data_IF_159460151063
#
_entry.id   IF_159460151063
#
_cell.length_a   1.000
_cell.length_b   1.000
_cell.length_c   1.000
_cell.angle_alpha   90.00
_cell.angle_beta   90.00
_cell.angle_gamma   90.00
#
_symmetry.space_group_name_H-M   'P 1'
#
loop_
_entity.id
_entity.type
_entity.pdbx_description
1 polymer ?
#
# COMPACT_ATOMS: atom_id res chain seq x y z
N UNK A 1 -12.92 18.13 -19.86
CA UNK A 1 -13.57 17.01 -19.52
C UNK A 1 -14.07 17.12 -18.56
N UNK A 2 -15.67 16.05 -17.83
CA UNK A 2 -16.22 16.04 -16.98
C UNK A 2 -16.08 14.13 -16.80
N UNK A 3 -15.38 13.53 -16.04
CA UNK A 3 -15.70 12.21 -15.64
C UNK A 3 -16.31 12.28 -14.59
N UNK A 4 -17.06 11.00 -14.42
CA UNK A 4 -17.87 10.56 -13.56
C UNK A 4 -17.25 8.87 -13.18
N UNK A 5 -17.41 8.60 -11.53
CA UNK A 5 -17.34 7.22 -10.89
C UNK A 5 -16.85 7.80 -10.01
N UNK A 6 -16.42 6.15 -9.37
CA UNK A 6 -15.99 5.96 -8.01
C UNK A 6 -14.80 5.83 -7.71
N UNK A 7 -14.24 6.59 -6.67
CA UNK A 7 -12.64 6.87 -6.34
C UNK A 7 -12.16 5.73 -5.91
N UNK A 8 -11.28 4.98 -6.95
CA UNK A 8 -10.28 4.12 -6.53
C UNK A 8 -9.38 4.30 -6.18
N UNK A 9 -8.69 3.48 -5.66
CA UNK A 9 -7.01 3.05 -5.64
C UNK A 9 -6.43 3.68 -7.14
N UNK A 10 -5.79 4.38 -7.00
CA UNK A 10 -5.01 4.69 -8.87
C UNK A 10 -4.37 3.27 -8.81
N UNK A 11 -4.75 3.19 -10.08
CA UNK A 11 -3.37 1.90 -11.01
C UNK A 11 -1.83 3.03 -11.11
N UNK A 12 -0.97 2.46 -10.58
CA UNK A 12 0.79 3.10 -11.29
C UNK A 12 1.07 1.87 -11.54
N UNK A 13 2.01 2.34 -12.65
CA UNK A 13 3.09 1.92 -13.73
C UNK A 13 4.05 2.49 -13.05
N UNK A 14 5.65 1.69 -12.76
CA UNK A 14 6.79 2.37 -12.66
C UNK A 14 7.16 2.68 -13.78
N UNK A 15 7.74 4.09 -13.50
CA UNK A 15 8.56 5.09 -14.78
C UNK A 15 9.15 5.95 -14.40
N UNK A 16 9.84 7.06 -14.69
CA UNK A 16 10.58 8.03 -14.24
C UNK A 16 10.22 9.30 -14.57
N UNK A 17 9.38 10.49 -14.12
CA UNK A 17 8.43 9.95 -13.09
C UNK A 17 7.75 8.57 -13.14
N UNK A 18 7.37 8.42 -11.98
CA UNK A 18 5.95 7.19 -11.83
C UNK A 18 4.74 7.36 -12.48
N UNK A 19 3.79 6.90 -13.25
CA UNK A 19 2.76 7.33 -13.79
C UNK A 19 1.28 6.59 -12.50
N UNK A 20 0.51 7.44 -12.82
CA UNK A 20 -0.47 7.69 -11.48
C UNK A 20 -2.24 7.52 -13.12
N UNK A 21 -2.71 6.32 -12.80
CA UNK A 21 -3.86 6.27 -13.93
C UNK A 21 -4.71 6.04 -12.62
N UNK A 22 -6.09 6.95 -12.78
CA UNK A 22 -7.34 6.82 -12.42
C UNK A 22 -8.24 6.16 -13.33
N UNK A 23 -8.77 5.07 -12.90
CA UNK A 23 -9.58 4.13 -13.43
C UNK A 23 -11.24 4.15 -13.58
N UNK A 24 -11.86 4.35 -14.08
CA UNK A 24 -13.24 3.92 -14.48
C UNK A 24 -13.91 2.98 -15.20
N UNK A 25 -15.22 2.79 -14.99
CA UNK A 25 -15.83 1.37 -15.94
C UNK A 25 -15.27 1.72 -17.05
N UNK A 26 -15.91 2.83 -17.77
CA UNK A 26 -15.28 2.96 -19.31
C UNK A 26 -14.52 3.76 -19.93
N UNK A 27 -13.37 4.63 -19.06
CA UNK A 27 -12.62 5.32 -18.79
C UNK A 27 -11.52 5.44 -17.75
N UNK A 28 -10.16 6.03 -18.77
CA UNK A 28 -9.30 6.09 -17.26
C UNK A 28 -8.39 7.92 -17.67
N UNK A 29 -8.00 8.39 -16.51
CA UNK A 29 -7.46 8.92 -16.74
C UNK A 29 -5.92 9.48 -16.34
N UNK A 30 -5.08 9.50 -17.13
CA UNK A 30 -3.67 9.52 -16.78
C UNK A 30 -3.34 11.06 -15.71
N UNK A 31 -3.18 10.64 -14.68
CA UNK A 31 -3.43 12.25 -13.52
C UNK A 31 -2.23 13.04 -13.55
N UNK A 32 -1.12 12.11 -14.18
CA UNK A 32 0.25 13.13 -14.55
C UNK A 32 -0.22 14.25 -15.34
N UNK A 33 -0.77 13.85 -16.31
CA UNK A 33 -1.45 14.82 -16.91
C UNK A 33 -2.11 16.04 -16.72
N UNK A 34 -2.40 16.04 -15.06
CA UNK A 34 -3.02 17.13 -14.76
C UNK A 34 -2.44 17.80 -13.63
N UNK A 35 -1.12 17.67 -14.15
CA UNK A 35 -0.67 18.28 -13.03
C UNK A 35 -0.29 19.66 -13.40
N UNK A 36 -0.25 20.97 -12.85
CA UNK A 36 -0.16 22.11 -12.99
C UNK A 36 -1.55 22.77 -13.88
N UNK A 37 -2.73 21.92 -13.28
CA UNK A 37 -3.97 22.73 -13.88
C UNK A 37 -5.08 22.35 -13.01
N UNK A 38 -5.84 23.43 -12.79
CA UNK A 38 -6.87 23.64 -11.89
C UNK A 38 -7.82 22.50 -12.25
N UNK A 39 -8.45 21.33 -11.11
CA UNK A 39 -9.48 20.06 -11.07
C UNK A 39 -10.50 20.94 -10.58
N UNK A 40 -11.34 20.42 -10.67
CA UNK A 40 -12.98 20.42 -9.72
C UNK A 40 -13.26 18.92 -9.43
N UNK A 41 -13.85 18.89 -8.45
CA UNK A 41 -14.56 17.74 -7.68
C UNK A 41 -15.53 18.50 -7.24
N UNK A 42 -16.42 16.90 -7.45
CA UNK A 42 -17.92 17.38 -6.66
C UNK A 42 -18.36 15.83 -6.40
N UNK A 43 -18.42 16.18 -4.92
CA UNK A 43 -18.88 14.57 -4.13
C UNK A 43 -20.36 14.13 -4.72
N UNK A 44 -21.14 13.22 -5.65
CA UNK A 44 -22.37 12.97 -5.80
C UNK A 44 -23.06 11.96 -4.86
N UNK A 45 -22.37 11.34 -3.76
CA UNK A 45 -22.51 10.10 -3.13
C UNK A 45 -21.23 9.14 -3.13
N UNK A 46 -22.16 7.48 -2.86
CA UNK A 46 -21.40 6.92 -2.62
C UNK A 46 -21.69 5.34 -3.13
N UNK A 47 -20.16 4.73 -3.54
CA UNK A 47 -20.66 3.49 -3.71
C UNK A 47 -19.83 2.48 -3.23
N UNK A 48 -20.01 1.08 -2.33
CA UNK A 48 -19.65 0.12 -1.78
C UNK A 48 -18.74 -0.62 -2.97
N UNK A 49 -17.59 -0.71 -2.64
CA UNK A 49 -16.66 -1.81 -3.70
C UNK A 49 -17.22 -3.13 -4.22
N UNK A 50 -17.99 -3.65 -3.17
CA UNK A 50 -18.09 -4.90 -2.91
C UNK A 50 -19.42 -5.13 -3.64
N UNK A 51 -20.86 -4.68 -2.97
CA UNK A 51 -22.23 -4.61 -3.68
C UNK A 51 -22.33 -3.48 -4.75
N UNK A 52 -21.59 -2.56 -4.94
CA UNK A 52 -22.27 -1.29 -5.96
C UNK A 52 -23.58 -0.70 -5.38
N UNK A 53 -23.75 -0.57 -3.80
CA UNK A 53 -24.97 0.49 -3.65
C UNK A 53 -24.46 1.40 -3.18
N UNK A 54 -24.90 2.77 -3.88
CA UNK A 54 -24.86 3.74 -2.88
C UNK A 54 -25.49 3.65 -1.18
N UNK A 55 -24.39 3.30 -0.50
CA UNK A 55 -24.40 3.41 1.01
C UNK A 55 -23.02 4.09 1.84
N UNK A 56 -22.71 4.89 3.04
CA UNK A 56 -22.24 4.94 3.18
C UNK A 56 -20.92 4.41 3.64
N UNK A 57 -20.02 4.33 3.36
CA UNK A 57 -18.42 3.84 3.20
C UNK A 57 -18.23 3.84 4.62
N UNK A 58 -17.71 2.49 5.20
CA UNK A 58 -17.12 2.22 6.58
C UNK A 58 -15.58 2.48 6.57
N UNK A 59 -14.92 0.94 6.03
CA UNK A 59 -13.83 0.92 5.68
C UNK A 59 -13.01 0.41 4.69
N UNK A 60 -12.04 0.35 4.07
CA UNK A 60 -11.42 0.04 3.09
C UNK A 60 -12.51 0.16 1.61
N UNK A 61 -12.76 1.13 1.25
CA UNK A 61 -14.13 0.89 -0.03
C UNK A 61 -15.47 0.03 0.44
N UNK A 62 -15.63 -0.33 1.44
CA UNK A 62 -16.63 -1.04 1.52
C UNK A 62 -18.17 -0.84 3.11
N UNK A 63 -19.01 -0.73 2.76
CA UNK A 63 -20.01 -0.61 3.39
C UNK A 63 -19.81 -1.46 4.80
N UNK A 64 -20.88 -0.66 6.18
CA UNK A 64 -20.43 -1.93 7.11
C UNK A 64 -20.89 -3.37 7.10
N UNK A 65 -22.02 -3.61 6.13
CA UNK A 65 -22.25 -5.37 5.95
C UNK A 65 -20.99 -6.31 5.92
N UNK A 66 -21.27 -4.96 4.43
CA UNK A 66 -19.64 -6.07 3.42
C UNK A 66 -18.34 -6.16 3.98
N UNK A 67 -18.13 -5.21 4.95
CA UNK A 67 -16.79 -4.88 5.71
C UNK A 67 -16.98 -6.22 6.39
N UNK A 68 -17.67 -6.70 7.46
CA UNK A 68 -17.67 -7.87 8.40
C UNK A 68 -17.94 -9.14 7.58
N UNK A 69 -18.67 -9.02 6.35
CA UNK A 69 -18.86 -10.46 5.59
C UNK A 69 -17.59 -10.68 4.86
N UNK A 70 -16.60 -10.04 3.73
CA UNK A 70 -16.21 -10.52 2.75
C UNK A 70 -14.90 -10.62 3.41
N UNK A 71 -14.05 -11.79 2.77
CA UNK A 71 -12.82 -12.29 3.34
C UNK A 71 -11.81 -11.51 2.65
N UNK A 72 -11.86 -10.17 2.13
CA UNK A 72 -11.28 -8.88 1.51
C UNK A 72 -10.92 -7.97 2.55
N UNK A 73 -11.38 -8.05 3.91
CA UNK A 73 -11.62 -7.27 4.66
C UNK A 73 -11.56 -7.75 5.67
N UNK A 74 -11.08 -8.57 5.69
CA UNK A 74 -10.71 -9.77 7.37
C UNK A 74 -9.32 -9.42 7.55
N UNK A 75 -9.53 -9.72 8.88
CA UNK A 75 -8.03 -8.82 9.99
C UNK A 75 -6.62 -9.10 9.56
N UNK A 76 -6.41 -10.25 8.62
CA UNK A 76 -5.13 -11.08 8.67
C UNK A 76 -4.88 -10.17 7.06
N UNK A 77 -6.08 -9.46 7.06
CA UNK A 77 -5.24 -8.39 5.73
C UNK A 77 -4.22 -7.46 5.94
N UNK A 78 -5.04 -6.27 7.39
CA UNK A 78 -4.06 -5.51 7.96
C UNK A 78 -2.54 -6.19 8.85
N UNK A 79 -3.17 -7.28 9.56
CA UNK A 79 -2.39 -8.11 10.49
C UNK A 79 -1.80 -9.62 9.58
N UNK A 80 -1.10 -9.87 8.44
CA UNK A 80 -0.40 -10.66 8.13
C UNK A 80 -0.08 -11.93 9.14
N UNK A 81 -0.08 -11.81 10.32
CA UNK A 81 0.25 -12.48 11.58
C UNK A 81 -0.28 -13.49 11.59
N UNK A 82 -1.87 -12.90 11.47
CA UNK A 82 -2.83 -13.57 11.73
C UNK A 82 -3.24 -14.81 10.67
N UNK A 83 -2.88 -14.80 9.55
CA UNK A 83 -3.12 -15.34 8.43
C UNK A 83 -3.06 -16.86 8.70
N UNK A 84 -3.80 -17.91 8.55
CA UNK A 84 -4.14 -19.10 8.99
C UNK A 84 -4.58 -20.32 7.74
N UNK A 85 -4.48 -19.87 6.83
CA UNK A 85 -4.81 -20.92 5.56
C UNK A 85 -4.06 -21.88 5.73
N UNK A 86 -2.70 -21.86 5.53
CA UNK A 86 -1.42 -22.41 5.64
C UNK A 86 -1.82 -23.92 6.53
N UNK A 87 -2.89 -23.49 7.77
CA UNK A 87 -3.13 -24.95 8.23
C UNK A 87 -4.85 -25.09 8.45
N UNK A 88 -5.31 -25.00 6.87
CA UNK A 88 -6.55 -25.25 6.60
C UNK A 88 -7.33 -25.14 7.11
N UNK A 89 -7.46 -23.91 7.93
CA UNK A 89 -8.14 -23.02 9.02
C UNK A 89 -8.86 -21.65 8.53
N UNK A 90 -10.32 -21.93 8.06
CA UNK A 90 -11.20 -20.75 7.70
C UNK A 90 -10.86 -19.52 8.60
N UNK A 91 -11.38 -18.84 7.96
CA UNK A 91 -11.95 -17.18 8.49
C UNK A 91 -13.03 -16.69 8.40
N UNK A 92 -13.12 -17.01 6.88
CA UNK A 92 -14.64 -16.54 6.30
C UNK A 92 -14.62 -17.18 4.67
N UNK A 93 -13.31 -17.38 4.02
CA UNK A 93 -13.79 -17.91 3.26
C UNK A 93 -12.38 -18.81 2.78
N UNK A 94 -11.82 -20.14 2.69
CA UNK A 94 -11.24 -20.80 3.19
C UNK A 94 -10.35 -21.21 2.09
N UNK A 95 -11.31 -20.87 0.55
CA UNK A 95 -10.71 -20.85 -0.84
C UNK A 95 -9.80 -20.08 -1.37
N UNK A 96 -10.55 -18.42 -1.16
CA UNK A 96 -10.48 -17.24 -1.21
C UNK A 96 -8.70 -17.41 -0.45
N UNK A 97 -8.74 -17.34 0.62
CA UNK A 97 -7.90 -17.53 1.85
C UNK A 97 -6.62 -18.03 1.19
N UNK A 98 -6.83 -19.70 1.24
CA UNK A 98 -5.57 -20.27 0.56
C UNK A 98 -4.83 -19.15 -1.12
N UNK A 99 -5.98 -18.83 -1.81
CA UNK A 99 -5.27 -18.09 -2.96
C UNK A 99 -4.59 -17.19 -2.81
N UNK A 100 -4.95 -16.08 -2.41
CA UNK A 100 -4.23 -15.27 -1.47
C UNK A 100 -3.14 -15.35 0.27
N UNK A 101 -3.69 -16.14 0.61
CA UNK A 101 -2.43 -15.77 1.61
C UNK A 101 -1.42 -16.96 1.11
N UNK A 102 -1.68 -17.95 0.42
CA UNK A 102 -0.50 -19.25 0.35
C UNK A 102 -0.11 -18.97 -1.83
N UNK A 103 0.99 -18.30 -1.18
CA UNK A 103 1.57 -17.14 -2.39
C UNK A 103 3.15 -17.01 -2.33
N UNK A 104 3.57 -16.36 -3.06
CA UNK A 104 5.22 -15.12 -2.87
C UNK A 104 4.50 -14.22 -1.96
N UNK A 105 5.07 -13.97 -0.82
CA UNK A 105 4.87 -12.53 0.13
C UNK A 105 6.37 -11.96 0.34
N UNK A 106 6.79 -10.77 -0.04
CA UNK A 106 7.75 -10.21 0.50
C UNK A 106 7.86 -9.56 1.61
N UNK A 107 8.75 -9.43 2.39
CA UNK A 107 9.09 -8.44 3.95
C UNK A 107 10.35 -7.59 3.01
N UNK A 108 9.60 -6.20 3.32
CA UNK A 108 10.69 -5.22 2.54
C UNK A 108 10.98 -4.08 3.52
N UNK A 109 12.44 -3.76 3.74
CA UNK A 109 12.51 -1.97 3.69
C UNK A 109 12.22 -0.77 2.75
N UNK A 110 11.16 0.17 3.23
CA UNK A 110 10.70 1.40 2.09
C UNK A 110 11.18 2.70 3.44
N UNK A 111 11.87 3.89 2.42
CA UNK A 111 11.96 4.79 2.77
C UNK A 111 11.39 6.02 2.65
N UNK A 112 10.12 6.21 2.72
CA UNK A 112 8.97 7.82 2.83
C UNK A 112 9.34 8.74 3.57
N UNK A 113 10.72 8.88 4.31
CA UNK A 113 10.88 10.19 5.72
C UNK A 113 12.00 9.72 6.16
N UNK A 114 11.59 8.45 6.91
CA UNK A 114 12.24 7.16 7.57
C UNK A 114 12.17 6.20 6.83
N UNK A 115 13.48 4.70 7.45
CA UNK A 115 12.96 3.37 6.91
C UNK A 115 11.91 2.88 8.00
N UNK A 116 11.43 2.08 7.37
CA UNK A 116 9.96 1.21 8.00
C UNK A 116 9.82 -0.51 7.71
N UNK A 117 9.67 -1.39 7.88
CA UNK A 117 9.25 -2.50 7.59
C UNK A 117 7.94 -2.86 6.96
N UNK A 118 7.60 -3.45 5.40
CA UNK A 118 6.46 -3.99 5.33
C UNK A 118 6.26 -4.87 4.70
N UNK A 119 5.07 -5.48 4.76
CA UNK A 119 4.90 -7.23 3.89
C UNK A 119 4.16 -6.58 2.42
N UNK A 120 3.79 -7.54 1.57
CA UNK A 120 3.28 -7.82 0.48
C UNK A 120 3.48 -8.64 -0.52
N UNK A 121 2.38 -9.10 -1.22
CA UNK A 121 2.49 -10.11 -2.32
C UNK A 121 3.86 -9.57 -3.33
N UNK A 122 4.66 -10.51 -3.86
CA UNK A 122 5.41 -10.82 -4.54
C UNK A 122 5.06 -9.71 -5.79
N UNK A 123 4.03 -10.03 -6.71
CA UNK A 123 2.99 -9.93 -7.46
C UNK A 123 2.57 -8.00 -7.76
N UNK A 124 3.27 -7.85 -6.58
CA UNK A 124 2.75 -6.00 -5.98
C UNK A 124 3.58 -5.18 -6.06
N UNK A 125 5.12 -5.62 -5.93
CA UNK A 125 6.32 -4.85 -6.34
C UNK A 125 6.47 -4.13 -7.45
N UNK A 126 6.90 -3.37 -8.05
CA UNK A 126 7.23 -2.03 -6.90
C UNK A 126 6.04 -1.14 -6.48
N UNK A 127 4.79 -1.40 -6.93
CA UNK A 127 3.38 -0.94 -6.85
C UNK A 127 3.29 -0.55 -4.94
N UNK A 128 3.29 -1.56 -4.40
CA UNK A 128 3.06 -1.25 -2.71
C UNK A 128 4.30 0.10 -2.66
N UNK A 129 5.27 -0.18 -2.69
CA UNK A 129 6.61 0.79 -2.66
C UNK A 129 5.68 2.31 -2.99
N UNK A 130 4.92 2.57 -4.32
CA UNK A 130 4.44 3.38 -4.66
C UNK A 130 3.46 4.07 -4.03
N UNK A 131 3.05 3.07 -3.53
CA UNK A 131 2.02 3.70 -2.88
C UNK A 131 2.05 3.96 -1.63
N UNK A 132 3.65 3.77 -0.64
CA UNK A 132 3.56 4.27 0.54
C UNK A 132 4.49 5.58 -0.02
N UNK A 133 4.38 6.17 -0.72
CA UNK A 133 5.77 7.33 -1.28
C UNK A 133 6.90 7.24 -0.82
N UNK A 134 7.13 5.59 -0.79
CA UNK A 134 8.76 5.40 -0.92
C UNK A 134 9.94 6.21 -2.05
N UNK A 135 10.55 6.74 -1.68
CA UNK A 135 11.71 7.13 -2.73
C UNK A 135 12.58 6.13 -2.79
N UNK A 136 12.87 5.15 -1.80
CA UNK A 136 13.97 4.04 -2.05
C UNK A 136 13.20 2.96 -0.89
N UNK A 137 13.20 1.53 -1.41
CA UNK A 137 12.99 0.03 -1.41
C UNK A 137 14.33 -0.85 -1.58
N UNK A 138 14.24 -1.97 -0.24
CA UNK A 138 14.67 -3.09 -1.07
C UNK A 138 13.96 -4.17 -0.22
N UNK A 139 13.90 -5.82 -0.47
CA UNK A 139 13.24 -6.81 -0.14
C UNK A 139 14.51 -7.64 0.53
N UNK A 140 13.65 -7.75 1.83
CA UNK A 140 14.86 -8.25 2.61
C UNK A 140 14.48 -10.01 2.54
N UNK A 141 13.27 -10.62 2.88
CA UNK A 141 12.83 -12.38 2.79
C UNK A 141 11.92 -11.81 1.79
N UNK A 142 12.06 -13.42 0.75
CA UNK A 142 10.60 -13.89 -0.28
C UNK A 142 10.04 -15.03 0.26
N UNK A 143 9.29 -14.99 1.07
CA UNK A 143 8.51 -16.76 1.66
C UNK A 143 7.11 -16.95 0.76
N UNK A 144 6.82 -18.29 0.89
CA UNK A 144 5.58 -18.91 0.39
C UNK A 144 4.76 -18.80 0.93
N UNK A 145 4.04 -17.87 1.65
CA UNK A 145 2.78 -17.70 2.39
C UNK A 145 2.87 -16.14 3.30
N UNK A 146 1.98 -15.73 3.70
CA UNK A 146 1.01 -14.46 4.26
C UNK A 146 1.72 -14.83 5.74
N UNK A 147 1.58 -15.80 6.21
CA UNK A 147 1.78 -16.21 7.49
C UNK A 147 3.43 -15.90 7.95
N UNK A 148 4.34 -17.08 7.38
CA UNK A 148 5.46 -16.35 7.56
C UNK A 148 6.56 -14.75 7.02
N UNK A 149 5.53 -14.28 6.61
CA UNK A 149 5.49 -12.56 5.89
C UNK A 149 5.83 -11.79 7.21
N UNK A 150 4.37 -12.20 7.60
CA UNK A 150 3.52 -11.96 9.13
C UNK A 150 4.67 -11.85 10.46
N UNK A 151 5.08 -12.92 10.64
CA UNK A 151 5.47 -13.33 11.95
C UNK A 151 7.28 -12.70 11.48
N UNK A 152 7.83 -12.16 10.16
CA UNK A 152 8.90 -11.65 9.68
C UNK A 152 8.51 -10.25 10.36
N UNK A 153 7.44 -9.70 9.76
CA UNK A 153 7.83 -8.16 9.63
C UNK A 153 7.07 -7.60 11.29
N UNK A 154 6.35 -8.68 12.05
CA UNK A 154 6.72 -8.41 13.38
C UNK A 154 7.54 -8.14 14.34
N UNK A 155 8.42 -9.40 13.99
CA UNK A 155 9.83 -9.24 14.66
C UNK A 155 10.48 -8.34 14.13
N UNK A 156 11.04 -7.77 13.27
CA UNK A 156 11.49 -6.35 12.63
C UNK A 156 11.00 -5.44 13.27
N UNK A 157 9.57 -5.39 13.47
CA UNK A 157 8.97 -3.68 13.97
C UNK A 157 9.24 -3.29 15.14
N UNK A 158 10.12 -4.31 16.13
CA UNK A 158 10.38 -4.42 17.21
C UNK A 158 11.98 -3.38 17.16
N UNK A 159 12.33 -3.33 15.98
CA UNK A 159 13.96 -2.71 15.32
C UNK A 159 14.05 -1.95 14.73
N UNK A 160 12.55 -1.47 13.73
CA UNK A 160 12.59 -0.51 13.12
C UNK A 160 10.96 0.34 13.00
N UNK A 161 10.71 2.08 12.95
CA UNK A 161 9.64 2.18 12.69
C UNK A 161 8.53 1.43 11.68
N UNK A 162 7.14 1.31 11.99
CA UNK A 162 6.29 0.68 11.28
C UNK A 162 5.12 2.13 10.79
N UNK A 163 5.41 2.75 11.44
CA UNK A 163 4.32 4.28 10.75
C UNK A 163 4.95 4.73 9.69
N UNK A 164 4.39 5.30 8.37
CA UNK A 164 5.03 6.79 7.51
C UNK A 164 4.35 8.17 8.52
N UNK A 165 5.07 9.22 8.55
CA UNK A 165 5.03 10.49 8.75
C UNK A 165 4.41 10.94 7.52
N UNK A 166 3.09 10.87 6.77
CA UNK A 166 2.69 11.23 5.93
C UNK A 166 3.49 12.79 5.56
N UNK A 167 3.40 13.14 6.39
CA UNK A 167 3.11 15.39 6.50
C UNK A 167 4.91 15.20 5.98
N UNK A 168 5.91 14.50 6.62
CA UNK A 168 7.52 14.95 5.93
C UNK A 168 7.55 14.53 4.65
N UNK A 169 6.81 13.18 4.54
CA UNK A 169 6.66 12.42 3.18
C UNK A 169 6.22 12.97 1.98
N UNK A 170 5.10 13.82 2.44
CA UNK A 170 4.26 14.95 1.25
C UNK A 170 5.08 16.32 1.17
N UNK A 171 5.73 16.50 2.13
CA UNK A 171 7.02 18.02 1.75
C UNK A 171 8.29 17.62 1.32
N UNK A 172 8.87 16.30 0.81
CA UNK A 172 10.03 15.93 0.56
C UNK A 172 10.97 16.10 1.68
N UNK A 173 10.78 16.25 3.25
CA UNK A 173 11.40 16.34 4.36
C UNK A 173 11.95 14.74 4.56
N UNK A 174 12.50 14.35 3.93
CA UNK A 174 13.28 12.46 3.86
C UNK A 174 14.75 13.07 4.28
N UNK A 175 15.08 11.74 4.79
CA UNK A 175 16.65 11.37 5.18
C UNK A 175 16.79 10.41 4.18
N UNK A 176 18.10 10.23 3.90
CA UNK A 176 18.59 9.38 2.78
C UNK A 176 19.63 8.40 3.65
N UNK A 177 19.56 6.82 3.27
CA UNK A 177 19.53 6.05 4.32
C UNK A 177 19.94 4.88 3.72
N UNK A 178 20.95 4.21 4.19
CA UNK A 178 21.54 3.21 3.16
C UNK A 178 20.88 1.70 3.55
N UNK A 179 19.65 1.54 3.04
CA UNK A 179 19.07 0.13 3.23
C UNK A 179 19.69 -1.06 3.33
N UNK A 180 20.46 -1.53 2.30
CA UNK A 180 21.38 -2.52 2.00
C UNK A 180 22.02 -2.61 3.45
N UNK A 181 22.54 -1.64 4.43
CA UNK A 181 23.13 -1.51 6.14
C UNK A 181 21.72 -1.76 6.75
N UNK A 182 20.80 -1.17 6.66
CA UNK A 182 19.31 -1.73 7.43
C UNK A 182 19.18 -3.17 7.12
N UNK A 183 19.16 -4.02 6.27
CA UNK A 183 18.74 -5.23 5.75
C UNK A 183 19.85 -6.04 6.39
N UNK A 184 21.46 -5.90 6.62
CA UNK A 184 22.25 -6.48 7.02
C UNK A 184 21.99 -6.28 8.42
N UNK A 185 22.14 -5.62 9.03
CA UNK A 185 21.41 -5.50 10.87
C UNK A 185 20.35 -6.14 10.90
N UNK A 186 19.25 -6.00 10.07
CA UNK A 186 18.69 -6.68 10.76
C UNK A 186 18.10 -8.22 10.68
N UNK A 187 18.64 -8.93 9.68
CA UNK A 187 19.06 -10.20 9.50
C UNK A 187 19.11 -11.09 10.59
N UNK A 188 19.42 -10.66 11.53
CA UNK A 188 19.79 -11.42 13.18
C UNK A 188 18.38 -11.72 13.81
N UNK A 189 17.47 -11.15 13.10
CA UNK A 189 16.19 -10.82 13.90
C UNK A 189 15.24 -11.43 12.97
N UNK A 190 15.19 -11.95 11.87
CA UNK A 190 14.78 -12.84 10.99
C UNK A 190 14.20 -13.81 11.86
N UNK A 191 12.93 -14.45 12.48
CA UNK A 191 12.60 -15.86 12.87
C UNK A 191 13.08 -17.13 12.03
N UNK A 192 13.29 -18.27 12.94
CA UNK A 192 14.28 -19.51 12.53
C UNK A 192 13.46 -19.93 11.36
N UNK A 193 11.93 -19.96 11.25
CA UNK A 193 11.16 -19.90 10.05
C UNK A 193 11.12 -19.86 8.90
N UNK A 194 11.94 -18.40 8.83
CA UNK A 194 12.29 -17.54 7.96
C UNK A 194 13.14 -17.01 7.23
N UNK A 195 14.45 -17.76 8.32
CA UNK A 195 15.66 -17.38 8.28
C UNK A 195 15.95 -17.90 6.76
N UNK A 196 15.75 -19.15 6.31
CA UNK A 196 16.02 -19.52 4.99
C UNK A 196 15.41 -19.29 3.45
N UNK A 197 14.82 -17.71 3.53
CA UNK A 197 14.20 -16.85 2.90
C UNK A 197 15.08 -15.58 2.80
N UNK A 198 15.73 -15.44 2.82
CA UNK A 198 16.59 -14.29 2.87
C UNK A 198 17.20 -13.71 2.04
N UNK A 199 17.19 -12.60 1.66
CA UNK A 199 17.82 -12.07 0.05
C UNK A 199 19.26 -11.83 0.57
N UNK A 200 20.19 -12.72 0.36
CA UNK A 200 21.72 -12.30 0.78
C UNK A 200 21.88 -11.00 -0.21
N UNK A 201 21.55 -10.70 -2.00
CA UNK A 201 22.08 -9.60 -2.53
C UNK A 201 20.77 -9.07 -3.36
N UNK A 202 20.90 -7.83 -2.88
CA UNK A 202 19.63 -7.20 -3.89
C UNK A 202 19.93 -5.96 -3.59
N UNK A 203 19.88 -4.86 -4.81
CA UNK A 203 19.96 -3.54 -5.01
C UNK A 203 18.68 -2.75 -4.38
N UNK A 204 18.92 -1.78 -4.04
CA UNK A 204 17.77 -0.50 -3.38
C UNK A 204 17.08 -0.26 -5.14
N UNK A 205 15.82 -0.04 -5.36
CA UNK A 205 14.93 0.10 -5.94
C UNK A 205 14.62 2.04 -5.78
N UNK A 206 15.16 2.90 -6.68
CA UNK A 206 14.54 3.81 -6.08
C UNK A 206 13.48 4.54 -6.96
N UNK A 207 12.89 5.16 -6.63
CA UNK A 207 11.41 5.67 -7.28
C UNK A 207 11.22 7.06 -7.55
N UNK A 208 10.49 7.64 -8.41
CA UNK A 208 10.83 8.74 -8.93
C UNK A 208 9.40 9.43 -9.36
N UNK A 209 8.59 10.04 -8.04
CA UNK A 209 7.50 10.61 -7.99
C UNK A 209 7.72 12.17 -9.12
N UNK A 210 6.09 12.14 -9.57
CA UNK A 210 5.88 13.29 -10.70
C UNK A 210 5.51 14.17 -10.06
N UNK A 211 6.23 15.22 -9.17
CA UNK A 211 6.04 16.54 -8.22
C UNK A 211 6.34 17.33 -8.90
N UNK A 212 5.91 18.36 -9.28
CA UNK A 212 5.89 19.90 -10.15
C UNK A 212 6.70 20.75 -8.66
N UNK A 213 6.20 20.83 -7.37
CA UNK A 213 6.26 21.85 -6.42
C UNK A 213 6.01 20.83 -4.99
N UNK A 214 6.33 20.35 -4.51
CA UNK A 214 6.20 19.72 -2.76
C UNK A 214 5.29 21.05 -1.75
N UNK A 215 4.40 20.30 -1.40
CA UNK A 215 3.48 21.26 -0.32
C UNK A 215 4.50 21.78 1.04
N UNK A 216 4.35 23.34 1.34
CA UNK A 216 4.66 23.33 2.72
C UNK A 216 3.91 23.13 3.88
N UNK A 217 2.64 23.33 3.72
CA UNK A 217 1.44 22.89 4.67
C UNK A 217 0.51 21.76 4.56
N UNK A 218 0.80 20.84 4.01
CA UNK A 218 -0.37 20.27 3.03
C UNK A 218 -1.57 19.80 4.30
N UNK A 219 -2.91 20.41 3.53
CA UNK A 219 -4.12 20.15 4.63
C UNK A 219 -4.74 18.77 3.74
N UNK A 220 -5.78 18.03 4.73
CA UNK A 220 -6.48 17.21 4.27
C UNK A 220 -7.60 18.13 3.68
N UNK A 221 -8.21 17.40 2.87
CA UNK A 221 -9.38 17.88 1.71
C UNK A 221 -10.95 16.80 2.56
N UNK A 222 -11.69 17.45 2.91
CA UNK A 222 -12.97 16.15 3.77
C UNK A 222 -13.99 17.08 2.49
N UNK A 223 -14.42 15.89 1.58
CA UNK A 223 -15.36 16.00 0.85
C UNK A 223 -16.35 15.86 1.07
N UNK A 224 -17.07 15.46 2.21
CA UNK A 224 -18.41 15.44 3.19
C UNK A 224 -18.69 16.30 3.61
N UNK A 225 -17.70 17.10 4.22
CA UNK A 225 -18.09 19.03 4.90
C UNK A 225 -17.84 19.73 3.38
N UNK A 226 -16.73 19.45 2.34
CA UNK A 226 -16.95 20.46 1.54
C UNK A 226 -17.39 19.60 -0.10
N UNK A 227 -18.63 19.76 -0.37
CA UNK A 227 -18.80 18.71 -1.37
C UNK A 227 -17.95 18.65 -2.57
N UNK A 228 -17.70 20.42 -2.62
CA UNK A 228 -17.20 20.74 -4.24
C UNK A 228 -15.65 21.72 -3.44
N UNK A 229 -14.81 21.36 -4.51
CA UNK A 229 -13.42 22.03 -4.69
C UNK A 229 -13.11 22.28 -5.59
N UNK A 230 -12.34 22.95 -5.79
CA UNK A 230 -11.88 23.79 -6.85
C UNK A 230 -10.30 24.12 -6.72
N UNK A 231 -9.53 24.29 -7.54
CA UNK A 231 -7.93 24.42 -7.51
C UNK A 231 -6.86 23.71 -8.44
#
# INVERSE_FOLDING_TARGET
MLYKGVLTKMQTEFGHPIQYYLVFESDFINMNQLLDNNISLNLMGHQCLNCGLDKPIYRQGFCRSCFFDIPQAADWIMRPELSTAHLDKEDRDLEYEKKVQLQPHVVYLANSSHVKVGVTRKSQIPTRWIDQGAHEAIEIVEVPNRYLAGITEVALKAHVSDKTNWRNMLKNEVTDEDLAEWRHRLKTYIPEEAKAYFIENNSETELDFPVIKFPKKPKSLNLEKSKQYKG
#
